data_IF_527531397702
#
_entry.id   IF_527531397702
#
_cell.length_a   1.000
_cell.length_b   1.000
_cell.length_c   1.000
_cell.angle_alpha   90.00
_cell.angle_beta   90.00
_cell.angle_gamma   90.00
#
_symmetry.space_group_name_H-M   'P 1'
#
loop_
_entity.id
_entity.type
_entity.pdbx_description
1 polymer ?
#
# COMPACT_ATOMS: atom_id res chain seq x y z
N UNK A 1 -48.82 -18.59 12.51
CA UNK A 1 -47.32 -19.21 12.73
C UNK A 1 -46.71 -20.48 12.38
N UNK A 2 -45.22 -20.13 11.89
CA UNK A 2 -45.15 -20.85 10.17
C UNK A 2 -44.57 -22.59 11.07
N UNK A 3 -45.08 -23.40 10.50
CA UNK A 3 -44.68 -24.67 10.77
C UNK A 3 -43.19 -24.90 10.21
N UNK A 4 -42.17 -25.14 10.45
CA UNK A 4 -40.87 -25.84 10.00
C UNK A 4 -40.98 -27.34 10.03
N UNK A 5 -41.35 -27.55 8.59
CA UNK A 5 -41.36 -29.02 7.94
C UNK A 5 -40.26 -29.92 8.18
N UNK A 6 -40.00 -31.40 8.12
CA UNK A 6 -38.84 -31.96 8.56
C UNK A 6 -37.56 -31.79 7.54
N UNK A 7 -38.49 -31.62 6.60
CA UNK A 7 -37.72 -31.51 5.28
C UNK A 7 -36.53 -29.76 5.27
N UNK A 8 -37.41 -29.01 5.55
CA UNK A 8 -37.12 -27.50 5.96
C UNK A 8 -35.79 -27.86 6.68
N UNK A 9 -36.12 -28.36 8.23
CA UNK A 9 -34.75 -28.06 9.13
C UNK A 9 -33.18 -29.10 8.63
N UNK A 10 -34.00 -30.58 7.76
CA UNK A 10 -32.85 -30.92 7.24
C UNK A 10 -31.90 -29.76 6.08
N UNK A 11 -32.45 -29.06 5.80
CA UNK A 11 -31.76 -27.96 4.62
C UNK A 11 -31.14 -27.13 5.49
N UNK A 12 -31.53 -26.56 6.44
CA UNK A 12 -31.56 -25.53 7.50
C UNK A 12 -29.68 -26.34 8.00
N UNK A 13 -29.62 -27.55 8.62
CA UNK A 13 -28.84 -28.15 9.08
C UNK A 13 -27.53 -28.35 8.58
N UNK A 14 -28.28 -28.86 7.05
CA UNK A 14 -26.49 -28.86 6.15
C UNK A 14 -26.48 -27.52 5.69
N UNK A 15 -26.90 -26.05 5.35
CA UNK A 15 -26.24 -25.31 5.04
C UNK A 15 -25.59 -24.91 6.34
N UNK A 16 -26.16 -24.68 7.85
CA UNK A 16 -25.80 -24.67 8.71
C UNK A 16 -24.12 -25.13 9.08
N UNK A 17 -24.33 -26.49 8.68
CA UNK A 17 -22.58 -27.33 8.81
C UNK A 17 -21.92 -26.64 7.82
N UNK A 18 -22.39 -26.66 6.34
CA UNK A 18 -21.46 -26.07 5.26
C UNK A 18 -20.98 -24.38 5.91
N UNK A 19 -21.50 -23.62 5.54
CA UNK A 19 -21.07 -22.28 6.62
C UNK A 19 -20.47 -22.78 7.60
N UNK A 20 -20.68 -23.20 8.66
CA UNK A 20 -19.42 -23.53 9.99
C UNK A 20 -18.27 -23.95 9.38
N UNK A 21 -18.31 -25.18 8.47
CA UNK A 21 -16.86 -25.53 7.97
C UNK A 21 -16.57 -24.61 7.30
N UNK A 22 -17.07 -23.68 6.54
CA UNK A 22 -15.85 -22.62 5.89
C UNK A 22 -15.89 -21.30 6.82
N UNK A 23 -16.08 -21.25 7.57
CA UNK A 23 -15.79 -20.88 8.85
C UNK A 23 -14.63 -20.83 9.85
N UNK A 24 -14.78 -22.00 10.28
CA UNK A 24 -13.53 -23.28 10.52
C UNK A 24 -12.61 -23.09 9.74
N UNK A 25 -12.53 -23.49 8.36
CA UNK A 25 -11.81 -23.50 7.63
C UNK A 25 -10.82 -22.14 7.27
N UNK A 26 -11.62 -20.72 7.22
CA UNK A 26 -11.09 -19.91 6.80
C UNK A 26 -10.58 -19.26 8.21
N UNK A 27 -10.67 -19.66 9.34
CA UNK A 27 -10.43 -19.04 10.82
C UNK A 27 -8.87 -20.13 10.77
N UNK A 28 -8.69 -21.17 10.22
CA UNK A 28 -7.79 -21.97 10.30
C UNK A 28 -6.60 -21.39 9.13
N UNK A 29 -7.15 -20.77 8.12
CA UNK A 29 -6.12 -20.30 7.20
C UNK A 29 -6.13 -18.96 6.94
N UNK A 30 -6.49 -18.20 7.71
CA UNK A 30 -5.70 -17.03 8.25
C UNK A 30 -5.45 -16.65 8.88
N UNK A 31 -5.44 -17.67 10.12
CA UNK A 31 -4.88 -18.13 11.52
C UNK A 31 -3.27 -18.66 10.93
N UNK A 32 -2.99 -19.21 10.37
CA UNK A 32 -1.87 -19.40 9.77
C UNK A 32 -1.04 -18.72 9.30
N UNK A 33 -1.69 -17.94 7.81
CA UNK A 33 -1.33 -16.82 7.55
C UNK A 33 -0.55 -15.46 8.23
N UNK A 34 -1.63 -15.43 9.60
CA UNK A 34 -1.10 -13.95 10.26
C UNK A 34 0.18 -14.40 11.12
N UNK A 35 -0.08 -15.90 11.67
CA UNK A 35 1.26 -16.81 12.37
C UNK A 35 2.43 -16.74 11.63
N UNK A 36 2.67 -16.39 10.46
CA UNK A 36 3.78 -16.42 9.53
C UNK A 36 4.43 -15.04 9.30
N UNK A 37 3.67 -13.86 9.79
CA UNK A 37 4.04 -12.50 9.92
C UNK A 37 5.40 -12.43 10.56
N UNK A 38 6.24 -11.72 9.69
CA UNK A 38 7.49 -10.94 10.69
C UNK A 38 7.37 -10.36 11.86
N UNK A 39 7.52 -10.80 12.90
CA UNK A 39 6.83 -10.29 14.29
C UNK A 39 7.34 -9.43 14.86
N UNK A 40 8.91 -8.75 14.25
CA UNK A 40 9.46 -7.88 13.99
C UNK A 40 8.80 -6.45 13.77
N UNK A 41 8.19 -6.99 12.85
CA UNK A 41 7.29 -5.81 11.82
C UNK A 41 5.45 -5.66 12.15
N UNK A 42 5.11 -6.63 13.05
CA UNK A 42 3.79 -6.33 13.28
C UNK A 42 3.59 -4.87 13.85
N UNK A 43 4.57 -4.03 15.14
CA UNK A 43 4.62 -2.80 15.21
C UNK A 43 3.86 -1.72 14.42
N UNK A 44 4.94 -2.53 13.14
CA UNK A 44 4.76 -1.21 12.31
C UNK A 44 3.36 -1.24 11.38
N UNK A 45 2.98 -2.35 11.30
CA UNK A 45 1.81 -2.44 10.17
C UNK A 45 0.43 -1.96 11.40
N UNK A 46 0.42 -2.22 12.92
CA UNK A 46 -0.99 -2.08 13.54
C UNK A 46 -0.41 -0.17 13.18
N UNK A 47 0.62 0.15 13.51
CA UNK A 47 0.79 1.73 13.42
C UNK A 47 0.43 2.29 11.99
N UNK A 48 0.38 1.72 11.01
CA UNK A 48 -0.13 2.12 9.54
C UNK A 48 -1.74 2.11 9.70
N UNK A 49 -2.48 1.45 10.67
CA UNK A 49 -3.90 1.25 10.49
C UNK A 49 -3.54 2.33 11.42
N UNK A 50 -2.99 3.05 13.03
CA UNK A 50 -3.31 4.45 13.68
C UNK A 50 -3.32 5.26 12.59
N UNK A 51 -2.05 5.45 11.59
CA UNK A 51 -1.83 6.74 10.60
C UNK A 51 -3.33 6.85 9.49
N UNK A 52 -3.98 5.85 9.68
CA UNK A 52 -4.77 5.94 8.35
C UNK A 52 -6.18 6.54 9.19
N UNK A 53 -6.32 6.63 10.63
CA UNK A 53 -7.42 6.75 11.29
C UNK A 53 -7.12 8.31 11.62
N UNK A 54 -5.33 8.65 11.93
CA UNK A 54 -5.25 10.20 11.87
C UNK A 54 -5.50 10.74 11.06
N UNK A 55 -5.46 10.27 9.57
CA UNK A 55 -6.02 11.18 8.45
C UNK A 55 -7.01 11.53 8.16
N UNK A 56 -7.95 10.71 8.41
CA UNK A 56 -9.42 10.86 8.78
C UNK A 56 -9.86 12.04 9.88
N UNK A 57 -9.04 11.90 10.64
CA UNK A 57 -9.16 12.97 11.89
C UNK A 57 -8.55 14.45 11.69
N UNK A 58 -8.02 14.30 10.47
CA UNK A 58 -7.21 15.34 10.11
C UNK A 58 -6.23 15.84 11.14
N UNK A 59 -5.53 14.65 11.69
CA UNK A 59 -4.53 14.92 13.17
C UNK A 59 -3.05 15.06 12.66
N UNK A 60 -2.89 15.85 11.39
CA UNK A 60 -1.75 15.08 10.59
C UNK A 60 0.16 15.58 11.00
N UNK A 61 -0.09 15.96 12.56
CA UNK A 61 1.08 16.14 13.08
C UNK A 61 1.40 14.73 13.78
N UNK A 62 0.09 14.07 14.40
CA UNK A 62 0.27 12.60 14.81
C UNK A 62 0.57 11.52 13.49
N UNK A 63 0.01 12.13 12.85
CA UNK A 63 0.04 11.31 11.07
C UNK A 63 1.41 10.79 10.91
N UNK A 64 2.13 12.31 10.97
CA UNK A 64 4.15 12.36 10.24
C UNK A 64 4.40 11.57 12.05
N UNK A 65 4.01 11.76 13.14
CA UNK A 65 5.32 10.88 14.33
C UNK A 65 5.49 9.51 14.07
N UNK A 66 4.22 9.20 13.67
CA UNK A 66 3.43 7.89 13.28
C UNK A 66 4.69 6.84 12.55
N UNK A 67 4.32 7.95 11.29
CA UNK A 67 5.70 7.45 10.24
C UNK A 67 7.14 7.36 10.29
N UNK A 68 7.01 8.48 11.70
CA UNK A 68 8.62 8.32 11.40
C UNK A 68 9.03 7.35 12.69
N UNK A 69 8.39 6.54 13.12
CA UNK A 69 8.41 5.33 14.32
C UNK A 69 8.32 4.56 12.95
N UNK A 70 7.55 4.03 12.53
CA UNK A 70 7.42 3.13 11.12
C UNK A 70 8.76 3.10 10.59
N UNK A 71 9.47 4.11 10.04
CA UNK A 71 10.87 4.37 9.42
C UNK A 71 12.04 4.03 10.68
N UNK A 72 11.64 3.89 11.88
CA UNK A 72 12.67 3.73 13.00
C UNK A 72 12.69 2.07 13.04
N UNK A 73 11.46 1.54 12.65
CA UNK A 73 11.31 0.11 13.32
C UNK A 73 12.14 -0.47 11.95
N UNK A 74 11.89 -0.35 10.88
CA UNK A 74 12.67 -0.72 9.26
C UNK A 74 13.91 -0.38 9.30
N UNK A 75 14.38 0.62 9.78
CA UNK A 75 15.55 1.05 9.43
C UNK A 75 16.48 0.45 10.39
N UNK A 76 15.98 -0.13 11.67
CA UNK A 76 16.26 -1.26 12.99
C UNK A 76 16.40 -2.42 12.29
N UNK A 77 15.70 -2.86 11.17
CA UNK A 77 16.04 -4.00 10.73
C UNK A 77 16.88 -4.18 9.19
N UNK A 78 18.02 -4.60 9.23
CA UNK A 78 18.89 -4.57 8.70
C UNK A 78 18.31 -5.47 6.93
N UNK A 79 17.47 -6.78 7.06
CA UNK A 79 16.86 -7.37 6.01
C UNK A 79 15.44 -6.49 5.35
N UNK A 80 15.19 -4.97 5.96
CA UNK A 80 14.29 -4.88 5.21
C UNK A 80 15.18 -3.04 4.66
N UNK A 81 16.44 -3.12 4.80
CA UNK A 81 17.33 -1.96 4.15
C UNK A 81 16.60 -1.28 2.96
N UNK A 82 16.58 -2.21 1.58
CA UNK A 82 16.09 -2.16 0.56
C UNK A 82 14.95 -2.89 0.02
N UNK A 83 14.09 -2.89 1.03
CA UNK A 83 12.90 -3.08 0.97
C UNK A 83 11.93 -1.72 0.06
N UNK A 84 10.55 -2.45 -0.09
CA UNK A 84 9.33 -1.47 -0.69
C UNK A 84 8.80 -0.37 0.29
N UNK A 85 8.94 -1.20 1.68
CA UNK A 85 8.07 -0.64 2.55
C UNK A 85 8.50 0.72 2.84
N UNK A 86 9.97 1.35 2.42
CA UNK A 86 10.17 2.61 3.12
C UNK A 86 9.84 3.46 1.76
N UNK A 87 9.62 2.92 0.50
CA UNK A 87 8.49 3.61 -0.35
C UNK A 87 6.98 4.41 -0.07
N UNK A 88 6.27 3.13 0.74
CA UNK A 88 5.16 3.38 1.34
C UNK A 88 5.11 4.36 2.54
N UNK A 89 6.04 4.68 3.34
CA UNK A 89 6.33 5.45 4.35
C UNK A 89 6.86 6.75 4.05
N UNK A 90 7.57 6.83 2.93
CA UNK A 90 7.78 8.43 2.07
C UNK A 90 6.63 8.75 1.37
N UNK A 91 5.88 7.74 0.84
CA UNK A 91 4.93 8.22 -0.44
C UNK A 91 3.53 8.81 1.13
N UNK A 92 3.43 8.30 1.92
CA UNK A 92 2.21 8.96 3.13
C UNK A 92 2.63 10.02 3.74
N UNK A 93 4.16 10.01 3.79
CA UNK A 93 4.38 11.03 4.51
C UNK A 93 4.30 12.31 3.25
N UNK A 94 4.81 12.05 2.29
CA UNK A 94 4.71 13.35 1.13
C UNK A 94 2.94 13.60 1.02
N UNK A 95 2.30 12.60 1.29
CA UNK A 95 0.83 12.49 1.06
C UNK A 95 0.14 13.39 2.02
N UNK A 96 1.01 13.70 3.87
CA UNK A 96 0.76 14.22 4.82
C UNK A 96 0.69 15.91 3.98
N UNK A 97 1.89 15.89 3.72
CA UNK A 97 2.48 17.32 3.64
C UNK A 97 1.81 17.65 2.27
N UNK A 98 1.49 17.33 1.58
CA UNK A 98 0.37 18.16 0.47
C UNK A 98 -0.82 18.50 1.33
N UNK A 99 -1.55 17.66 1.98
CA UNK A 99 -2.76 17.81 2.71
C UNK A 99 -2.74 18.77 3.59
N UNK A 100 -1.63 19.19 4.38
CA UNK A 100 -2.05 20.39 4.85
C UNK A 100 -1.69 21.19 4.46
N UNK A 101 -0.56 21.37 3.47
CA UNK A 101 -0.62 22.64 2.04
C UNK A 101 -1.66 23.07 1.38
N UNK A 102 -2.32 22.26 1.35
CA UNK A 102 -3.81 21.90 0.46
C UNK A 102 -4.81 22.32 1.02
N UNK A 103 -5.04 22.15 2.53
CA UNK A 103 -6.45 22.44 3.31
C UNK A 103 -6.28 22.60 4.37
N UNK A 104 -4.90 23.39 5.05
CA UNK A 104 -4.65 24.01 6.64
C UNK A 104 -5.67 25.20 6.16
N UNK A 105 -6.39 25.69 7.21
CA UNK A 105 -7.28 27.30 7.31
C UNK A 105 -5.98 28.15 7.27
N UNK A 106 -4.87 27.94 7.64
CA UNK A 106 -3.95 29.11 7.50
C UNK A 106 -3.23 28.96 6.17
N UNK A 107 -3.91 30.48 5.80
CA UNK A 107 -3.76 30.64 4.33
C UNK A 107 -2.18 31.13 4.21
N UNK A 108 -1.11 31.12 4.81
CA UNK A 108 0.08 32.03 4.85
C UNK A 108 0.59 31.46 3.74
N UNK A 109 1.11 31.82 2.76
CA UNK A 109 1.64 31.57 1.44
C UNK A 109 3.39 31.20 1.33
N UNK A 110 3.71 31.09 2.24
CA UNK A 110 5.16 30.99 2.63
C UNK A 110 4.78 29.28 2.89
N UNK A 111 4.32 29.30 3.72
CA UNK A 111 4.17 27.76 4.69
C UNK A 111 3.67 26.65 3.43
N UNK A 112 3.20 27.20 2.88
CA UNK A 112 2.34 26.01 1.83
C UNK A 112 3.58 25.84 0.68
N UNK A 113 4.24 27.05 0.35
CA UNK A 113 5.80 26.33 -0.76
C UNK A 113 6.39 25.52 0.06
N UNK A 114 6.40 25.34 1.13
CA UNK A 114 7.65 25.23 2.22
C UNK A 114 7.20 23.46 2.32
N UNK A 115 6.06 23.60 2.45
CA UNK A 115 5.41 21.86 2.72
C UNK A 115 5.18 21.36 1.50
N UNK A 116 5.04 21.95 0.36
CA UNK A 116 5.19 21.34 -0.75
C UNK A 116 6.67 20.68 -1.45
N UNK A 117 7.93 21.96 -0.94
CA UNK A 117 8.83 21.24 -0.83
C UNK A 117 9.26 20.24 -0.51
N UNK A 118 9.03 19.82 0.91
CA UNK A 118 8.80 19.03 1.48
C UNK A 118 8.02 17.83 1.06
N UNK A 119 7.50 17.77 0.80
CA UNK A 119 6.21 16.66 -0.04
C UNK A 119 6.96 16.44 -1.66
N UNK A 120 7.76 17.20 -2.24
CA UNK A 120 8.41 17.12 -3.62
C UNK A 120 9.21 16.24 -2.84
N UNK A 121 10.22 16.04 -2.41
CA UNK A 121 11.83 15.26 -1.11
C UNK A 121 11.19 14.10 -1.64
N UNK A 122 9.99 14.09 -0.46
CA UNK A 122 9.49 12.77 0.12
C UNK A 122 8.65 12.06 -1.10
N UNK A 123 8.16 12.34 -2.29
CA UNK A 123 7.90 12.05 -3.44
C UNK A 123 8.80 11.26 -4.24
N UNK A 124 10.15 12.68 -4.22
CA UNK A 124 11.22 11.64 -5.00
C UNK A 124 11.81 10.63 -4.37
N UNK A 125 12.15 10.71 -3.11
CA UNK A 125 12.62 9.64 -2.14
C UNK A 125 12.02 8.04 -2.86
N UNK A 126 10.72 8.54 -2.38
CA UNK A 126 9.40 7.15 -2.96
C UNK A 126 9.49 6.49 -4.06
N UNK A 127 9.47 7.12 -5.36
CA UNK A 127 9.92 6.92 -6.24
C UNK A 127 11.17 6.47 -6.54
N UNK A 128 12.13 6.82 -5.86
CA UNK A 128 13.69 6.52 -6.19
C UNK A 128 13.70 5.09 -5.57
N UNK A 129 13.22 4.89 -4.47
CA UNK A 129 12.71 3.80 -3.57
C UNK A 129 12.27 2.52 -4.42
N UNK A 130 10.79 2.66 -5.17
CA UNK A 130 9.84 1.89 -6.09
C UNK A 130 11.26 1.51 -7.61
N UNK A 131 11.65 2.23 -7.60
CA UNK A 131 12.83 2.28 -9.32
C UNK A 131 13.47 1.48 -9.03
N UNK A 132 14.13 1.57 -8.05
CA UNK A 132 15.38 0.84 -7.53
C UNK A 132 14.95 -0.81 -6.91
N UNK A 133 13.86 -0.54 -6.39
CA UNK A 133 13.33 -2.12 -5.67
C UNK A 133 12.77 -2.96 -6.94
N UNK A 134 11.91 -2.35 -7.90
CA UNK A 134 11.62 -2.91 -9.12
C UNK A 134 12.76 -3.84 -10.04
N UNK A 135 14.01 -2.56 -10.05
CA UNK A 135 15.25 -2.83 -10.53
C UNK A 135 15.29 -4.41 -10.10
N UNK A 136 15.65 -4.31 -8.84
CA UNK A 136 16.25 -5.41 -8.19
C UNK A 136 15.50 -6.60 -7.97
N UNK A 137 13.60 -6.16 -7.77
CA UNK A 137 12.94 -7.42 -7.66
C UNK A 137 12.26 -7.65 -8.64
N UNK A 138 11.64 -6.57 -9.43
CA UNK A 138 10.50 -6.62 -10.40
C UNK A 138 10.57 -7.70 -11.10
N UNK A 139 11.44 -8.70 -11.89
CA UNK A 139 11.41 -9.77 -12.72
C UNK A 139 11.92 -11.15 -12.34
N UNK A 140 11.90 -10.87 -11.15
CA UNK A 140 13.25 -12.42 -10.65
C UNK A 140 11.53 -13.63 -9.99
N UNK A 141 12.13 -14.75 -10.50
CA UNK A 141 11.32 -15.66 -9.75
C UNK A 141 11.26 -16.19 -8.32
N UNK A 142 10.38 -16.36 -7.75
CA UNK A 142 9.65 -17.05 -6.50
C UNK A 142 11.39 -17.61 -6.17
N UNK A 143 11.71 -18.96 -6.86
CA UNK A 143 12.68 -19.61 -6.68
C UNK A 143 14.14 -18.48 -5.98
N UNK A 144 14.27 -17.89 -6.57
CA UNK A 144 15.29 -16.25 -7.32
C UNK A 144 15.19 -15.51 -6.04
N UNK A 145 14.24 -15.40 -5.61
CA UNK A 145 13.93 -14.39 -4.04
C UNK A 145 13.98 -15.43 -3.37
N UNK A 146 13.41 -16.60 -3.26
CA UNK A 146 13.77 -17.31 -1.73
C UNK A 146 15.03 -17.27 -1.65
N UNK A 147 15.95 -17.50 -2.28
CA UNK A 147 17.55 -17.88 -2.42
C UNK A 147 17.71 -16.39 -1.54
N UNK A 148 17.42 -15.18 -2.48
CA UNK A 148 17.70 -13.74 -1.72
C UNK A 148 17.62 -13.73 -0.43
N UNK A 149 16.28 -14.42 0.18
CA UNK A 149 15.81 -14.50 1.18
C UNK A 149 16.53 -15.36 2.48
N UNK A 150 16.89 -16.30 1.96
CA UNK A 150 17.47 -17.07 2.39
C UNK A 150 18.91 -16.71 2.97
N UNK A 151 19.58 -15.93 2.26
CA UNK A 151 20.96 -15.13 2.32
C UNK A 151 20.79 -14.34 3.48
N UNK A 152 19.60 -13.54 3.91
CA UNK A 152 19.31 -12.18 4.45
C UNK A 152 18.45 -12.53 5.63
N UNK A 153 17.79 -13.27 5.29
CA UNK A 153 16.99 -13.60 6.82
C UNK A 153 17.47 -15.02 7.84
N UNK A 154 18.48 -14.40 8.83
CA UNK A 154 18.72 -15.68 9.42
C UNK A 154 18.58 -16.09 10.97
N UNK A 155 18.21 -17.17 11.29
CA UNK A 155 17.72 -17.69 11.96
C UNK A 155 18.09 -17.29 13.36
N UNK A 156 19.04 -16.94 13.62
CA UNK A 156 19.74 -16.47 14.78
C UNK A 156 19.34 -14.59 14.83
N UNK A 157 18.15 -14.33 14.51
CA UNK A 157 17.74 -13.41 14.44
C UNK A 157 16.34 -12.99 14.95
N UNK A 158 16.04 -14.51 15.50
CA UNK A 158 14.30 -14.55 15.85
C UNK A 158 14.05 -15.44 16.62
N UNK A 159 13.27 -15.33 18.20
CA UNK A 159 12.81 -16.26 18.85
C UNK A 159 11.55 -17.03 18.57
N UNK A 160 12.25 -17.87 17.82
CA UNK A 160 10.65 -18.96 17.12
C UNK A 160 11.66 -20.41 16.74
N UNK A 161 10.70 -21.30 16.62
CA UNK A 161 11.38 -22.53 15.88
C UNK A 161 11.33 -22.60 14.85
N UNK A 162 11.95 -23.94 14.66
CA UNK A 162 12.32 -24.09 12.71
C UNK A 162 11.48 -23.93 11.75
N UNK A 163 10.03 -24.59 12.13
CA UNK A 163 8.84 -24.92 11.56
C UNK A 163 8.04 -23.43 11.15
N UNK A 164 8.46 -22.40 12.34
CA UNK A 164 7.58 -21.54 12.30
C UNK A 164 8.49 -20.52 11.20
N UNK A 165 9.75 -20.82 11.41
CA UNK A 165 11.19 -19.88 10.88
C UNK A 165 11.13 -19.95 8.92
N UNK A 166 10.71 -20.75 9.02
CA UNK A 166 10.39 -21.58 7.26
C UNK A 166 9.13 -21.09 7.05
N UNK A 167 8.08 -21.01 7.95
CA UNK A 167 6.97 -20.46 7.27
C UNK A 167 7.24 -18.90 7.14
N UNK A 168 7.94 -18.39 8.11
CA UNK A 168 8.09 -17.06 7.90
C UNK A 168 8.41 -16.18 6.93
N UNK A 169 10.16 -17.54 6.18
CA UNK A 169 10.50 -17.22 5.29
C UNK A 169 9.91 -17.30 3.78
N UNK A 170 9.11 -17.90 3.44
CA UNK A 170 7.90 -18.24 2.61
C UNK A 170 7.12 -17.23 2.64
N UNK A 171 6.54 -17.03 3.68
CA UNK A 171 5.30 -15.67 3.63
C UNK A 171 6.11 -14.38 3.24
N UNK A 172 7.54 -14.24 4.11
CA UNK A 172 8.44 -12.91 3.18
C UNK A 172 8.50 -13.02 1.51
N UNK A 173 8.93 -14.50 1.62
CA UNK A 173 8.70 -14.43 -0.37
C UNK A 173 7.12 -14.23 -1.39
N UNK A 174 6.73 -14.55 -0.44
CA UNK A 174 5.15 -14.93 -1.39
C UNK A 174 4.57 -12.49 -1.22
N UNK A 175 5.13 -11.94 0.07
CA UNK A 175 4.99 -10.76 -0.04
C UNK A 175 5.81 -9.88 -0.73
N UNK A 176 6.84 -10.10 -1.43
CA UNK A 176 7.71 -9.70 -2.24
C UNK A 176 7.27 -10.03 -3.51
N UNK A 177 6.76 -11.23 -3.70
CA UNK A 177 6.17 -11.47 -4.71
C UNK A 177 4.98 -10.67 -5.39
N UNK A 178 3.93 -10.65 -3.96
CA UNK A 178 2.68 -9.86 -4.43
C UNK A 178 3.06 -8.37 -4.58
N UNK A 179 4.43 -8.04 -3.77
CA UNK A 179 4.63 -6.43 -4.17
C UNK A 179 5.49 -6.26 -5.43
N UNK A 180 6.02 -7.05 -6.59
CA UNK A 180 6.32 -7.00 -7.95
C UNK A 180 5.01 -6.58 -8.37
N UNK A 181 3.65 -7.02 -8.20
CA UNK A 181 2.48 -6.66 -8.81
C UNK A 181 1.58 -5.54 -8.50
N UNK A 182 1.76 -5.09 -6.88
CA UNK A 182 1.70 -3.78 -6.30
C UNK A 182 2.98 -2.22 -6.22
N UNK A 183 3.85 -2.73 -6.63
CA UNK A 183 4.57 -1.35 -6.28
C UNK A 183 4.33 -0.69 -7.94
N UNK A 184 4.91 -1.40 -9.32
CA UNK A 184 3.95 -0.43 -10.39
C UNK A 184 2.75 0.46 -9.73
N UNK A 185 1.65 -0.09 -9.16
CA UNK A 185 0.72 0.78 -8.53
C UNK A 185 0.89 1.81 -7.60
N UNK A 186 1.62 1.53 -6.53
CA UNK A 186 2.43 2.53 -5.57
C UNK A 186 3.03 3.38 -6.70
N UNK A 187 4.06 2.89 -7.45
CA UNK A 187 5.02 3.96 -8.38
C UNK A 187 4.07 4.83 -8.98
N UNK A 188 2.76 4.74 -9.14
CA UNK A 188 1.99 5.77 -10.02
C UNK A 188 1.13 6.75 -8.92
N UNK A 189 0.79 6.35 -7.61
CA UNK A 189 0.22 7.13 -6.53
C UNK A 189 1.64 7.94 -6.45
N UNK A 190 2.63 7.64 -6.41
CA UNK A 190 3.56 8.75 -6.07
C UNK A 190 4.07 9.81 -7.06
N UNK A 191 4.16 9.14 -8.68
CA UNK A 191 3.85 10.10 -9.47
C UNK A 191 2.42 11.46 -9.80
N UNK A 192 1.20 10.39 -8.90
CA UNK A 192 0.09 11.33 -9.36
C UNK A 192 0.38 12.40 -7.92
N UNK A 193 1.44 12.16 -7.09
CA UNK A 193 1.36 13.21 -5.35
C UNK A 193 2.58 14.02 -6.50
N UNK A 194 3.78 13.44 -7.13
CA UNK A 194 4.20 14.78 -7.74
C UNK A 194 3.59 15.71 -8.91
N UNK A 195 3.16 14.95 -9.30
CA UNK A 195 2.32 15.51 -10.73
C UNK A 195 1.33 17.18 -10.01
N UNK A 196 0.63 16.72 -8.39
CA UNK A 196 -0.21 17.51 -7.80
C UNK A 196 0.57 18.32 -7.09
N UNK A 197 2.04 18.51 -6.75
CA UNK A 197 2.97 19.41 -6.21
C UNK A 197 3.37 20.17 -7.38
N UNK A 198 3.64 19.67 -8.31
CA UNK A 198 4.26 20.38 -9.08
C UNK A 198 2.92 21.52 -10.00
N UNK A 199 2.07 20.88 -10.26
CA UNK A 199 0.44 22.14 -10.44
C UNK A 199 0.06 22.90 -9.87
N UNK A 200 0.96 22.70 -8.21
CA UNK A 200 0.50 23.74 -7.27
C UNK A 200 2.10 24.86 -7.29
N UNK A 201 2.96 24.18 -7.42
CA UNK A 201 4.10 24.97 -8.12
C UNK A 201 4.12 25.98 -8.99
N UNK A 202 3.38 25.87 -10.22
CA UNK A 202 3.22 26.56 -11.20
C UNK A 202 3.86 25.90 -12.36
N UNK A 203 4.37 24.63 -12.23
CA UNK A 203 5.00 23.45 -12.89
C UNK A 203 4.48 23.01 -13.96
N UNK A 204 3.31 23.02 -14.95
CA UNK A 204 2.05 22.63 -15.75
C UNK A 204 3.01 21.68 -16.61
N UNK A 205 3.94 21.85 -17.30
CA UNK A 205 5.37 20.79 -17.99
C UNK A 205 4.76 19.36 -17.18
N UNK A 206 5.51 19.98 -16.09
CA UNK A 206 6.42 18.56 -15.55
C UNK A 206 5.12 18.07 -15.20
N UNK A 207 4.07 18.70 -14.51
CA UNK A 207 2.75 18.27 -13.83
C UNK A 207 2.33 17.15 -14.65
N UNK A 208 1.83 17.75 -16.29
CA UNK A 208 1.56 16.91 -17.51
C UNK A 208 2.44 15.36 -17.27
N UNK A 209 3.62 15.77 -17.51
CA UNK A 209 4.78 14.61 -17.63
C UNK A 209 4.47 13.54 -16.64
N UNK A 210 4.10 14.01 -15.31
CA UNK A 210 4.22 13.14 -14.15
C UNK A 210 2.99 12.40 -14.33
N UNK A 211 1.64 12.83 -14.05
CA UNK A 211 0.48 12.26 -14.43
C UNK A 211 0.29 11.35 -15.52
N UNK A 212 0.84 11.59 -16.80
CA UNK A 212 1.23 10.54 -17.83
C UNK A 212 1.63 9.44 -17.71
N UNK A 213 3.19 9.74 -16.41
CA UNK A 213 3.79 8.19 -16.31
C UNK A 213 3.10 7.55 -15.00
N UNK A 214 2.00 8.32 -14.34
CA UNK A 214 0.80 7.67 -13.08
C UNK A 214 0.17 6.70 -14.03
N UNK A 215 -0.42 7.22 -15.03
CA UNK A 215 -1.30 6.09 -16.15
C UNK A 215 -0.72 5.55 -17.01
N UNK A 216 0.49 5.70 -17.24
CA UNK A 216 1.54 4.50 -17.96
C UNK A 216 1.54 3.23 -17.19
N UNK A 217 2.24 3.62 -15.67
CA UNK A 217 2.12 2.64 -15.33
C UNK A 217 1.19 1.97 -14.27
N UNK A 218 -0.06 2.54 -14.22
CA UNK A 218 -1.95 1.89 -13.92
C UNK A 218 -2.42 3.00 -14.52
N UNK A 219 -3.20 2.13 -15.41
CA UNK A 219 -4.00 3.17 -16.14
C UNK A 219 -5.70 3.17 -15.91
N UNK A 220 -5.20 2.78 -14.35
CA UNK A 220 -6.79 2.96 -13.57
C UNK A 220 -6.80 3.75 -12.19
N UNK A 221 -5.70 4.82 -12.21
CA UNK A 221 -5.51 5.92 -11.49
C UNK A 221 -6.38 6.95 -11.58
N UNK A 222 -7.11 6.79 -11.23
CA UNK A 222 -8.74 7.89 -11.36
C UNK A 222 -7.95 9.18 -10.84
N UNK A 223 -7.50 9.07 -9.69
CA UNK A 223 -6.52 10.45 -9.16
C UNK A 223 -5.67 11.14 -10.47
N UNK A 224 -4.90 10.41 -10.87
CA UNK A 224 -3.82 11.21 -11.91
C UNK A 224 -4.87 11.34 -13.44
N UNK A 225 -5.97 10.73 -13.33
CA UNK A 225 -6.55 11.01 -14.67
C UNK A 225 -7.38 12.42 -14.44
N UNK A 226 -8.21 12.29 -13.32
CA UNK A 226 -8.96 13.75 -13.35
C UNK A 226 -8.04 14.97 -12.88
N UNK A 227 -7.13 14.59 -11.88
CA UNK A 227 -6.50 15.76 -12.03
C UNK A 227 -5.50 15.98 -13.68
N UNK A 228 -5.30 15.20 -14.24
CA UNK A 228 -4.63 15.41 -15.92
C UNK A 228 -6.14 15.93 -16.46
N UNK A 229 -7.28 15.63 -16.74
CA UNK A 229 -8.39 16.38 -17.38
C UNK A 229 -8.51 17.64 -16.76
N UNK A 230 -8.29 17.88 -15.37
CA UNK A 230 -8.73 19.47 -15.28
C UNK A 230 -7.04 20.05 -15.26
N UNK A 231 -5.87 19.36 -15.38
CA UNK A 231 -5.23 20.45 -15.58
C UNK A 231 -5.17 20.92 -17.41
N UNK A 232 -5.92 20.16 -18.60
CA UNK A 232 -6.12 20.07 -19.53
C UNK A 232 -7.00 20.56 -19.90
N UNK A 233 -8.36 21.18 -18.84
CA UNK A 233 -9.89 21.62 -19.15
C UNK A 233 -10.33 21.00 -19.58
N UNK A 234 -10.30 19.23 -19.20
CA UNK A 234 -11.38 18.32 -19.32
C UNK A 234 -12.17 18.44 -18.24
N UNK A 235 -13.35 18.10 -18.54
CA UNK A 235 -14.18 17.40 -17.32
C UNK A 235 -13.73 16.32 -16.26
N UNK A 236 -13.77 16.05 -15.33
CA UNK A 236 -14.10 15.15 -14.37
C UNK A 236 -14.51 13.65 -14.40
N UNK A 237 -14.27 12.84 -14.89
CA UNK A 237 -14.53 11.72 -14.67
C UNK A 237 -15.02 10.86 -13.13
N UNK A 238 -16.25 10.56 -13.16
CA UNK A 238 -16.58 9.47 -11.95
C UNK A 238 -15.91 8.17 -12.25
N UNK A 239 -16.15 7.88 -11.25
CA UNK A 239 -15.61 6.01 -11.16
C UNK A 239 -17.32 4.91 -11.32
N UNK A 240 -17.40 4.61 -12.11
CA UNK A 240 -18.54 4.04 -12.04
C UNK A 240 -19.03 2.85 -11.28
N UNK A 241 -19.69 2.76 -10.49
CA UNK A 241 -20.96 2.19 -9.69
C UNK A 241 -20.28 0.75 -9.40
N UNK A 242 -20.36 0.38 -10.66
CA UNK A 242 -19.80 -0.89 -10.80
C UNK A 242 -18.51 -1.73 -10.80
N UNK A 243 -17.54 -0.25 -11.11
CA UNK A 243 -16.04 -0.34 -10.57
C UNK A 243 -15.63 -0.36 -9.50
N UNK A 244 -16.46 0.43 -8.78
CA UNK A 244 -16.07 0.73 -6.90
C UNK A 244 -16.63 -0.30 -6.35
N UNK A 245 -17.01 -1.08 -6.75
CA UNK A 245 -17.91 -2.33 -6.41
C UNK A 245 -17.49 -3.84 -6.79
N UNK A 246 -16.72 -3.95 -8.46
CA UNK A 246 -16.23 -4.82 -8.43
C UNK A 246 -14.74 -3.82 -9.48
N UNK A 247 -13.63 -3.58 -8.70
CA UNK A 247 -12.39 -3.77 -8.92
C UNK A 247 -11.59 -4.63 -9.80
N UNK A 248 -10.89 -3.74 -10.99
CA UNK A 248 -10.25 -4.81 -11.95
C UNK A 248 -9.66 -5.94 -10.97
N UNK A 249 -8.73 -6.65 -10.94
CA UNK A 249 -8.33 -7.98 -10.77
C UNK A 249 -6.64 -7.17 -10.49
N UNK A 250 -6.40 -7.03 -9.08
CA UNK A 250 -5.11 -6.71 -9.04
C UNK A 250 -3.97 -7.28 -9.49
N UNK A 251 -4.50 -8.63 -9.93
CA UNK A 251 -3.49 -9.71 -10.58
C UNK A 251 -3.12 -9.64 -11.63
N UNK A 252 -3.79 -9.08 -12.65
CA UNK A 252 -3.60 -8.71 -14.06
C UNK A 252 -2.67 -7.66 -14.53
N UNK A 253 -2.16 -8.20 -15.14
CA UNK A 253 -0.99 -7.13 -15.32
C UNK A 253 -1.89 -6.71 -17.15
N UNK A 254 -1.78 -5.41 -17.17
CA UNK A 254 -2.80 -4.09 -17.83
C UNK A 254 -1.37 -4.84 -19.52
N UNK A 255 -1.67 -5.82 -20.38
CA UNK A 255 -1.16 -5.57 -21.36
C UNK A 255 -1.81 -4.78 -22.13
#
# INVERSE_FOLDING_TARGET
MFKISRGTKIVFSISFFIALILVISAYLYYQNINSAEDPRTIKARNLFIDYDNFLEEKEYEKALNILDEIENIYTNLKEYKNSFEFGVVYNNRATVYILIALYSENDETKDKKALLEIAEKNTLESIKIYENWLKSNGKKTKKEIFKKIDEIFKKENFIIDDEDFYFLKNKRVEDIILAQIETPRRLSVSYTNLGTIQRHQLKQELALKSFTKALKLWKYNHTAKNNLNVLIGKSIEDESIIRKLFPPDRMKLDN
#
